data_IF_711155890201
#
_entry.id   IF_711155890201
#
_cell.length_a   1.000
_cell.length_b   1.000
_cell.length_c   1.000
_cell.angle_alpha   90.00
_cell.angle_beta   90.00
_cell.angle_gamma   90.00
#
_symmetry.space_group_name_H-M   'P 1'
#
loop_
_entity.id
_entity.type
_entity.pdbx_description
1 polymer ?
#
# COMPACT_ATOMS: atom_id res chain seq x y z
N UNK A 1 28.88 21.67 -17.27
CA UNK A 1 29.80 22.36 -16.86
C UNK A 1 29.40 22.15 -15.02
N UNK A 2 27.71 22.01 -14.83
CA UNK A 2 27.36 22.15 -13.25
C UNK A 2 27.97 20.82 -12.71
N UNK A 3 28.17 19.46 -13.28
CA UNK A 3 28.44 18.46 -12.83
C UNK A 3 30.04 18.69 -12.33
N UNK A 4 30.73 19.00 -12.94
CA UNK A 4 32.24 19.31 -12.23
C UNK A 4 32.39 20.40 -11.85
N UNK A 5 31.86 21.55 -11.44
CA UNK A 5 31.06 22.07 -10.62
C UNK A 5 30.66 22.04 -9.05
N UNK A 6 29.80 20.90 -9.10
CA UNK A 6 29.16 20.43 -8.36
C UNK A 6 30.14 19.15 -7.86
N UNK A 7 31.03 18.59 -8.32
CA UNK A 7 32.27 17.61 -7.61
C UNK A 7 33.32 18.53 -7.22
N UNK A 8 33.80 19.20 -8.08
CA UNK A 8 34.62 20.42 -7.12
C UNK A 8 34.78 21.21 -6.06
N UNK A 9 33.26 21.52 -5.75
CA UNK A 9 33.13 22.53 -4.64
C UNK A 9 31.83 21.86 -3.67
N UNK A 10 31.06 20.85 -3.92
CA UNK A 10 30.88 20.19 -3.19
C UNK A 10 31.09 18.81 -2.84
N UNK A 11 32.10 18.01 -2.91
CA UNK A 11 32.86 17.17 -2.12
C UNK A 11 33.15 17.70 -1.18
N UNK A 12 34.54 18.70 -0.97
CA UNK A 12 35.03 19.41 0.41
C UNK A 12 33.74 20.13 1.24
N UNK A 13 32.40 20.78 0.94
CA UNK A 13 31.28 20.77 1.43
C UNK A 13 30.91 19.65 2.46
N UNK A 14 30.53 18.67 1.60
CA UNK A 14 29.72 17.73 1.97
C UNK A 14 30.71 17.02 2.83
N UNK A 15 31.80 16.80 3.14
CA UNK A 15 32.50 16.05 3.71
C UNK A 15 32.54 17.27 5.38
N UNK A 16 32.89 18.52 5.40
CA UNK A 16 33.07 19.43 6.49
C UNK A 16 31.55 18.95 6.72
N UNK A 17 30.27 18.91 6.35
CA UNK A 17 29.26 18.65 6.96
C UNK A 17 28.54 17.27 7.47
N UNK A 18 29.23 16.46 6.82
CA UNK A 18 29.46 14.83 7.36
C UNK A 18 30.25 14.92 8.59
N UNK A 19 31.75 15.86 8.95
CA UNK A 19 32.76 15.85 9.60
C UNK A 19 31.82 16.52 11.08
N UNK A 20 31.53 17.67 10.53
CA UNK A 20 30.71 18.28 11.76
C UNK A 20 28.98 17.90 12.24
N UNK A 21 28.73 16.49 11.35
CA UNK A 21 27.73 15.80 12.07
C UNK A 21 28.17 14.54 13.09
N UNK A 22 29.58 14.14 12.29
CA UNK A 22 30.40 12.62 12.82
C UNK A 22 30.36 13.14 14.00
N UNK A 23 31.43 14.58 14.38
CA UNK A 23 31.75 14.86 15.73
C UNK A 23 30.94 15.58 16.85
N UNK A 24 29.52 15.69 16.02
CA UNK A 24 28.81 15.56 17.39
C UNK A 24 28.13 14.69 18.10
N UNK A 25 28.72 13.63 17.29
CA UNK A 25 28.07 11.95 18.17
C UNK A 25 29.50 11.54 18.97
N UNK A 26 28.87 11.35 20.50
CA UNK A 26 29.85 11.29 21.49
C UNK A 26 30.19 9.77 21.85
N UNK A 27 30.70 9.39 20.22
CA UNK A 27 31.68 8.32 20.28
C UNK A 27 32.76 8.41 19.61
N UNK A 28 34.14 7.40 20.16
CA UNK A 28 35.44 7.66 20.10
C UNK A 28 35.63 7.20 18.44
N UNK A 29 35.09 6.58 17.88
CA UNK A 29 34.80 5.98 16.13
C UNK A 29 34.09 7.16 15.29
N UNK A 30 33.02 7.79 15.90
CA UNK A 30 32.34 8.85 15.12
C UNK A 30 33.56 10.05 14.86
N UNK A 31 34.33 10.70 16.29
CA UNK A 31 35.38 11.16 16.60
C UNK A 31 36.13 11.50 15.76
N UNK A 32 36.89 10.05 15.66
CA UNK A 32 37.82 9.43 14.41
C UNK A 32 37.79 9.92 13.28
N UNK A 33 36.47 9.07 12.80
CA UNK A 33 36.21 9.15 11.08
C UNK A 33 35.79 11.23 10.79
N UNK A 34 35.25 11.93 11.95
CA UNK A 34 35.44 13.21 11.11
C UNK A 34 36.57 13.91 11.20
N UNK A 35 37.59 13.43 12.41
CA UNK A 35 39.35 14.00 12.05
C UNK A 35 39.71 13.50 10.84
N UNK A 36 39.55 12.27 10.26
CA UNK A 36 39.79 11.96 9.12
C UNK A 36 39.18 12.37 7.72
N UNK A 37 38.02 12.96 7.87
CA UNK A 37 37.14 13.83 6.77
C UNK A 37 37.81 14.78 6.64
N UNK A 38 38.09 15.27 7.60
CA UNK A 38 38.24 17.10 7.87
C UNK A 38 40.27 17.33 7.38
N UNK A 39 40.69 16.07 7.26
CA UNK A 39 42.49 16.04 6.49
C UNK A 39 41.68 15.74 5.21
N UNK A 40 41.13 14.43 4.95
CA UNK A 40 41.24 14.62 3.65
C UNK A 40 40.58 15.30 2.74
N UNK A 41 39.81 16.34 3.20
CA UNK A 41 38.88 17.80 2.98
C UNK A 41 40.22 18.87 2.93
N UNK A 42 41.30 18.65 3.92
CA UNK A 42 42.49 19.71 3.90
C UNK A 42 43.25 19.27 2.48
N UNK A 43 43.44 18.02 2.22
CA UNK A 43 44.16 17.85 1.50
C UNK A 43 44.33 17.95 0.09
N UNK A 44 42.56 17.65 -0.51
CA UNK A 44 42.08 18.29 -1.58
C UNK A 44 42.13 19.69 -1.77
N UNK A 45 42.10 20.69 -0.92
CA UNK A 45 41.98 22.13 -1.29
C UNK A 45 43.33 21.94 -1.32
N UNK A 46 44.33 21.61 -0.86
CA UNK A 46 45.64 21.97 -1.24
C UNK A 46 46.36 21.31 -2.55
N UNK A 47 45.53 20.86 -3.15
CA UNK A 47 46.07 20.11 -4.20
C UNK A 47 46.16 18.26 -4.18
N UNK A 48 46.63 18.09 -2.89
CA UNK A 48 47.64 17.27 -2.97
C UNK A 48 46.83 16.04 -3.07
N UNK A 49 46.12 16.04 -3.46
CA UNK A 49 45.01 14.94 -3.92
C UNK A 49 44.37 14.45 -5.36
N UNK A 50 45.38 13.84 -6.37
CA UNK A 50 45.37 13.56 -7.78
C UNK A 50 43.59 14.04 -7.98
N UNK A 51 43.74 15.09 -8.93
CA UNK A 51 41.83 15.21 -9.34
C UNK A 51 41.89 14.42 -10.28
N UNK A 52 42.68 13.70 -10.92
CA UNK A 52 42.11 12.63 -12.35
C UNK A 52 41.70 11.37 -11.65
N UNK A 53 42.37 10.93 -10.16
CA UNK A 53 42.00 10.07 -9.43
C UNK A 53 40.47 10.20 -8.95
N UNK A 54 40.55 11.29 -8.32
CA UNK A 54 38.73 11.47 -8.12
C UNK A 54 37.74 11.73 -9.24
N UNK A 55 38.23 12.38 -10.31
CA UNK A 55 37.39 11.91 -11.30
C UNK A 55 36.63 10.55 -11.81
N UNK A 56 37.81 9.77 -11.91
CA UNK A 56 37.55 8.28 -11.53
C UNK A 56 37.02 7.51 -10.48
N UNK A 57 37.08 7.86 -9.66
CA UNK A 57 36.12 7.48 -8.64
C UNK A 57 34.50 7.90 -8.67
N UNK A 58 34.66 9.41 -8.84
CA UNK A 58 33.15 9.83 -9.34
C UNK A 58 32.58 8.92 -10.53
N UNK A 59 33.25 8.93 -11.50
CA UNK A 59 32.64 7.91 -12.84
C UNK A 59 32.13 6.52 -12.20
N UNK A 60 32.98 6.22 -11.39
CA UNK A 60 32.56 4.71 -11.20
C UNK A 60 31.33 5.16 -10.16
N UNK A 61 31.11 5.99 -8.98
CA UNK A 61 29.76 6.00 -8.45
C UNK A 61 28.86 6.31 -9.24
N UNK A 62 28.66 6.90 -10.57
CA UNK A 62 28.35 7.56 -10.89
C UNK A 62 27.51 6.33 -12.24
N UNK A 63 28.22 5.67 -12.51
CA UNK A 63 27.72 4.03 -13.50
C UNK A 63 26.93 3.35 -12.28
N UNK A 64 27.60 3.13 -10.98
CA UNK A 64 27.37 2.25 -9.51
C UNK A 64 25.58 2.76 -9.69
N UNK A 65 25.40 4.09 -9.30
CA UNK A 65 23.96 4.35 -9.30
C UNK A 65 23.54 4.54 -10.31
N UNK A 66 24.10 4.80 -11.57
CA UNK A 66 23.09 4.21 -12.79
C UNK A 66 22.42 2.95 -13.26
N UNK A 67 23.75 2.20 -12.35
CA UNK A 67 23.10 0.62 -12.73
C UNK A 67 22.01 0.17 -11.90
N UNK A 68 21.68 0.93 -10.29
CA UNK A 68 21.12 0.60 -9.11
C UNK A 68 19.70 0.85 -9.75
N UNK A 69 19.99 2.17 -10.05
CA UNK A 69 18.69 3.60 -10.45
C UNK A 69 17.74 2.11 -12.00
N UNK A 70 18.58 1.85 -12.55
CA UNK A 70 18.31 0.90 -14.41
C UNK A 70 17.41 -0.35 -13.20
N UNK A 71 18.15 -1.40 -12.11
CA UNK A 71 17.88 -2.39 -11.53
C UNK A 71 16.52 -2.09 -11.00
N UNK A 72 16.16 -0.83 -10.22
CA UNK A 72 15.16 -0.68 -9.32
C UNK A 72 14.17 -0.56 -10.37
N UNK A 73 13.77 0.55 -11.89
CA UNK A 73 13.27 0.68 -12.49
C UNK A 73 12.74 -0.84 -12.80
N UNK A 74 13.48 -1.69 -13.05
CA UNK A 74 12.65 -2.77 -13.90
C UNK A 74 12.29 -3.91 -13.04
N UNK A 75 12.89 -3.66 -11.73
CA UNK A 75 12.23 -4.27 -10.55
C UNK A 75 10.51 -4.11 -10.24
N UNK A 76 10.05 -2.36 -10.19
CA UNK A 76 9.16 -2.15 -10.15
C UNK A 76 8.46 -2.44 -11.56
N UNK A 77 8.61 -2.29 -12.71
CA UNK A 77 8.19 -2.21 -14.07
C UNK A 77 7.81 -3.63 -13.98
N UNK A 78 8.67 -4.99 -13.38
CA UNK A 78 8.35 -6.38 -13.39
C UNK A 78 7.25 -6.54 -12.47
N UNK A 79 7.09 -6.29 -11.23
CA UNK A 79 5.89 -6.20 -9.74
C UNK A 79 4.51 -5.32 -10.71
N UNK A 80 4.70 -3.99 -11.26
CA UNK A 80 3.67 -3.65 -12.01
C UNK A 80 3.00 -4.06 -12.86
N UNK A 81 3.76 -5.04 -13.82
CA UNK A 81 3.04 -6.17 -14.45
C UNK A 81 2.43 -7.07 -14.23
N UNK A 82 3.14 -7.74 -13.16
CA UNK A 82 2.61 -8.70 -12.80
C UNK A 82 1.07 -8.37 -11.44
N UNK A 83 1.04 -6.96 -11.34
CA UNK A 83 -0.33 -6.78 -10.77
C UNK A 83 -0.86 -6.15 -11.44
N UNK A 84 -0.73 -5.68 -13.10
CA UNK A 84 -1.99 -5.55 -13.71
C UNK A 84 -2.01 -6.93 -14.04
N UNK A 85 -1.09 -8.32 -14.78
CA UNK A 85 -1.42 -8.75 -14.96
C UNK A 85 -2.66 -9.90 -14.10
N UNK A 86 -2.53 -10.07 -12.78
CA UNK A 86 -3.24 -10.35 -11.59
C UNK A 86 -4.30 -9.54 -12.00
N UNK A 87 -4.66 -8.30 -11.65
CA UNK A 87 -5.85 -7.42 -11.68
C UNK A 87 -7.00 -7.69 -13.08
N UNK A 88 -6.32 -8.15 -14.28
CA UNK A 88 -6.77 -7.99 -15.45
C UNK A 88 -7.02 -10.15 -15.66
N UNK A 89 -6.70 -10.59 -15.00
CA UNK A 89 -6.98 -12.38 -14.53
C UNK A 89 -8.46 -12.18 -14.96
N UNK A 90 -9.04 -12.93 -15.77
CA UNK A 90 -10.18 -12.98 -16.14
C UNK A 90 -11.24 -14.16 -15.57
N UNK A 91 -10.13 -15.06 -14.20
CA UNK A 91 -10.65 -15.87 -13.76
C UNK A 91 -12.29 -16.27 -13.89
N UNK A 92 -12.61 -17.19 -14.36
CA UNK A 92 -14.55 -17.48 -14.40
C UNK A 92 -14.58 -17.83 -13.02
N UNK A 93 -14.19 -18.10 -12.19
CA UNK A 93 -14.02 -19.09 -10.57
C UNK A 93 -14.09 -16.94 -9.74
N UNK A 94 -13.21 -16.64 -10.10
CA UNK A 94 -12.73 -15.67 -9.13
C UNK A 94 -14.58 -14.28 -9.65
N UNK A 95 -14.80 -14.51 -10.69
CA UNK A 95 -15.59 -13.73 -11.33
C UNK A 95 -17.04 -13.83 -10.85
N UNK A 96 -17.35 -15.23 -10.68
CA UNK A 96 -18.66 -15.84 -10.24
C UNK A 96 -19.02 -15.98 -9.06
N UNK A 97 -17.86 -16.06 -7.56
CA UNK A 97 -17.95 -16.66 -6.72
C UNK A 97 -18.77 -15.57 -5.96
N UNK A 98 -18.52 -14.26 -6.54
CA UNK A 98 -19.63 -12.92 -5.80
C UNK A 98 -21.20 -13.20 -6.02
N UNK A 99 -21.54 -13.31 -7.20
CA UNK A 99 -23.11 -13.83 -7.25
C UNK A 99 -23.12 -15.00 -7.09
N UNK A 100 -22.90 -16.14 -7.05
CA UNK A 100 -23.24 -17.21 -6.61
C UNK A 100 -23.36 -17.05 -5.24
N UNK A 101 -22.06 -16.49 -3.74
CA UNK A 101 -22.84 -16.23 -3.01
C UNK A 101 -24.18 -15.96 -2.83
N UNK A 102 -24.37 -14.97 -3.45
CA UNK A 102 -25.85 -14.11 -2.98
C UNK A 102 -26.70 -15.07 -3.29
N UNK A 103 -26.90 -15.94 -4.53
CA UNK A 103 -27.80 -16.84 -4.82
C UNK A 103 -28.36 -17.54 -3.73
N UNK A 104 -26.92 -18.37 -3.27
CA UNK A 104 -27.02 -19.26 -1.99
C UNK A 104 -27.56 -18.89 -1.20
N UNK A 105 -27.37 -17.28 -0.53
CA UNK A 105 -27.93 -16.87 0.72
C UNK A 105 -29.22 -16.50 0.56
N UNK A 106 -29.63 -16.01 -0.94
CA UNK A 106 -31.10 -15.77 -1.12
C UNK A 106 -32.17 -17.29 -1.11
N UNK A 107 -31.17 -18.31 -1.44
CA UNK A 107 -31.79 -19.81 -1.96
C UNK A 107 -32.51 -20.36 -0.59
N UNK A 108 -31.13 -20.32 0.22
CA UNK A 108 -31.32 -20.51 1.68
C UNK A 108 -31.99 -19.92 2.74
N UNK A 109 -32.78 -18.57 2.38
CA UNK A 109 -33.39 -17.61 2.85
C UNK A 109 -34.79 -17.94 2.56
N UNK A 110 -35.23 -18.53 1.38
CA UNK A 110 -36.08 -18.67 0.56
C UNK A 110 -36.44 -20.17 1.09
N UNK A 111 -35.67 -21.17 1.70
CA UNK A 111 -35.95 -22.39 2.24
C UNK A 111 -36.12 -22.34 3.93
N UNK A 112 -35.44 -21.51 4.36
CA UNK A 112 -35.53 -21.68 6.07
C UNK A 112 -37.11 -21.05 6.27
N UNK A 113 -37.28 -20.12 5.50
CA UNK A 113 -38.63 -19.38 6.05
C UNK A 113 -39.49 -19.90 5.40
N UNK A 114 -39.48 -20.45 4.03
CA UNK A 114 -40.46 -21.42 3.99
C UNK A 114 -40.83 -22.92 4.85
N UNK A 115 -39.76 -23.34 5.27
CA UNK A 115 -39.98 -24.68 5.97
C UNK A 115 -40.69 -24.02 7.23
N UNK A 116 -39.95 -22.80 7.62
CA UNK A 116 -40.77 -21.93 8.90
C UNK A 116 -42.11 -22.01 8.91
N UNK A 117 -42.69 -21.37 7.57
CA UNK A 117 -43.85 -20.89 7.57
C UNK A 117 -45.06 -21.90 7.03
N UNK A 118 -44.11 -22.91 6.85
CA UNK A 118 -44.95 -24.63 7.13
C UNK A 118 -45.10 -25.25 8.06
N UNK A 119 -44.05 -24.86 8.71
CA UNK A 119 -44.18 -25.81 10.61
C UNK A 119 -45.26 -24.83 11.26
N UNK A 120 -44.98 -23.51 11.20
CA UNK A 120 -46.25 -22.89 11.65
C UNK A 120 -48.13 -23.12 11.15
N UNK A 121 -47.79 -23.55 10.00
CA UNK A 121 -49.24 -23.76 9.43
C UNK A 121 -49.43 -25.21 9.84
N UNK A 122 -48.86 -25.82 9.82
CA UNK A 122 -49.29 -27.60 10.52
C UNK A 122 -49.52 -27.85 11.63
N UNK A 123 -48.17 -27.31 12.40
CA UNK A 123 -48.26 -26.96 13.96
C UNK A 123 -48.55 -25.72 14.77
N UNK A 124 -49.66 -25.06 14.64
CA UNK A 124 -49.32 -23.63 15.43
C UNK A 124 -49.34 -23.87 16.95
N UNK A 125 -49.95 -24.91 17.13
CA UNK A 125 -49.33 -25.22 19.10
C UNK A 125 -47.86 -24.85 19.41
N UNK A 126 -46.77 -25.28 18.44
CA UNK A 126 -45.58 -24.82 18.55
C UNK A 126 -44.88 -23.71 17.85
N UNK A 127 -45.38 -22.86 17.37
CA UNK A 127 -45.27 -21.82 16.53
C UNK A 127 -44.46 -20.68 17.65
N UNK A 128 -44.64 -20.42 18.62
CA UNK A 128 -43.86 -19.35 19.07
C UNK A 128 -42.57 -19.72 19.87
N UNK A 129 -42.50 -21.06 20.26
CA UNK A 129 -40.42 -22.44 20.07
C UNK A 129 -40.05 -22.16 18.75
N UNK A 130 -40.91 -22.50 18.15
CA UNK A 130 -40.13 -22.22 16.43
C UNK A 130 -39.27 -20.73 16.20
N UNK A 131 -40.20 -19.55 16.55
CA UNK A 131 -40.30 -18.35 16.13
C UNK A 131 -39.00 -18.18 17.20
N UNK A 132 -39.12 -18.17 18.30
CA UNK A 132 -37.90 -18.23 19.42
C UNK A 132 -36.61 -18.96 19.13
N UNK A 133 -36.57 -20.32 18.81
CA UNK A 133 -35.28 -20.72 18.06
C UNK A 133 -34.60 -20.26 16.99
N UNK A 134 -35.42 -19.51 15.92
CA UNK A 134 -34.42 -18.70 15.11
C UNK A 134 -33.84 -17.96 15.40
N UNK A 135 -33.99 -16.81 16.58
CA UNK A 135 -33.14 -15.87 17.10
C UNK A 135 -31.92 -16.59 17.42
N UNK A 136 -31.74 -17.77 17.58
CA UNK A 136 -29.92 -18.55 17.85
C UNK A 136 -29.37 -18.35 16.01
N UNK A 137 -30.22 -18.12 15.09
CA UNK A 137 -29.43 -18.16 13.85
C UNK A 137 -29.26 -16.77 13.81
N UNK A 138 -29.82 -15.49 14.36
CA UNK A 138 -29.13 -14.20 14.25
C UNK A 138 -27.73 -14.13 13.84
N UNK A 139 -26.84 -14.84 14.93
CA UNK A 139 -25.16 -14.23 14.63
C UNK A 139 -24.63 -15.11 12.71
N UNK A 140 -24.93 -16.12 12.67
CA UNK A 140 -24.56 -17.16 11.01
C UNK A 140 -25.08 -15.97 10.42
N UNK A 141 -26.30 -15.37 10.18
CA UNK A 141 -27.38 -14.39 9.45
C UNK A 141 -26.74 -13.39 8.94
N UNK A 142 -26.07 -12.81 10.37
CA UNK A 142 -25.49 -11.30 10.14
C UNK A 142 -24.38 -11.14 9.67
N UNK A 143 -23.78 -12.48 9.98
CA UNK A 143 -22.24 -12.80 8.90
C UNK A 143 -22.81 -12.70 7.78
N UNK A 144 -23.47 -13.88 7.29
CA UNK A 144 -24.08 -13.60 5.61
C UNK A 144 -24.23 -12.37 5.02
N UNK A 145 -25.23 -11.78 5.83
CA UNK A 145 -26.13 -10.85 5.48
C UNK A 145 -24.54 -9.40 5.60
N UNK A 146 -23.72 -9.29 6.62
CA UNK A 146 -22.85 -8.48 6.04
C UNK A 146 -22.10 -8.50 4.77
N UNK A 147 -21.57 -10.05 4.94
CA UNK A 147 -20.52 -10.54 3.55
C UNK A 147 -21.34 -10.16 2.36
N UNK A 148 -22.48 -10.19 2.42
CA UNK A 148 -23.23 -9.69 1.14
C UNK A 148 -23.30 -8.72 0.83
N UNK A 149 -23.20 -7.31 2.15
CA UNK A 149 -23.59 -6.52 2.11
C UNK A 149 -22.70 -5.47 1.06
N UNK A 150 -20.89 -5.76 1.64
CA UNK A 150 -19.61 -5.69 1.40
C UNK A 150 -19.76 -6.21 -0.30
N UNK A 151 -20.18 -7.50 -0.57
CA UNK A 151 -19.91 -7.85 -2.01
C UNK A 151 -20.83 -6.95 -2.95
N UNK A 152 -22.34 -6.47 -2.26
CA UNK A 152 -22.67 -5.60 -3.26
C UNK A 152 -22.33 -4.02 -3.80
N UNK A 153 -22.12 -3.65 -2.82
CA UNK A 153 -21.30 -2.59 -2.43
C UNK A 153 -19.68 -2.29 -2.92
N UNK A 154 -18.93 -3.71 -3.39
CA UNK A 154 -17.91 -3.33 -4.13
C UNK A 154 -18.32 -3.38 -5.75
N UNK A 155 -19.46 -4.50 -5.74
CA UNK A 155 -19.84 -4.54 -7.29
C UNK A 155 -20.25 -3.71 -7.84
N UNK A 156 -21.22 -2.57 -7.06
CA UNK A 156 -21.70 -1.20 -7.54
C UNK A 156 -20.51 -0.20 -7.51
N UNK A 157 -19.11 -0.55 -7.08
CA UNK A 157 -18.47 0.57 -7.26
C UNK A 157 -17.77 0.18 -8.42
N UNK A 158 -17.44 -0.95 -8.57
CA UNK A 158 -16.87 -1.90 -10.26
C UNK A 158 -17.70 -1.09 -11.41
N UNK A 159 -18.76 -1.55 -11.31
CA UNK A 159 -19.69 -1.16 -12.27
C UNK A 159 -19.77 0.52 -12.41
N UNK A 160 -19.71 1.38 -11.47
CA UNK A 160 -19.57 2.30 -11.79
C UNK A 160 -18.61 3.29 -12.36
N UNK A 161 -17.54 2.56 -12.04
CA UNK A 161 -15.58 2.68 -12.69
C UNK A 161 -15.72 2.31 -13.73
N UNK A 162 -16.55 1.22 -14.39
CA UNK A 162 -16.75 0.68 -15.61
C UNK A 162 -17.37 1.76 -16.94
N UNK A 163 -18.61 1.88 -16.05
CA UNK A 163 -19.54 3.36 -16.61
C UNK A 163 -18.62 4.41 -16.68
N UNK A 164 -17.54 4.92 -16.27
CA UNK A 164 -16.41 6.35 -16.25
C UNK A 164 -17.17 7.07 -15.48
N UNK A 165 -18.15 6.57 -13.93
CA UNK A 165 -17.83 7.67 -13.21
C UNK A 165 -17.05 7.86 -12.11
N UNK A 166 -16.68 8.87 -11.74
CA UNK A 166 -16.14 9.36 -10.60
C UNK A 166 -16.68 8.96 -9.03
N UNK A 167 -15.74 7.79 -8.79
CA UNK A 167 -16.53 7.11 -7.60
C UNK A 167 -16.61 8.24 -6.47
N UNK A 168 -17.83 8.06 -5.91
CA UNK A 168 -18.09 9.16 -4.39
C UNK A 168 -17.57 8.44 -3.60
N UNK A 169 -17.06 9.03 -2.18
CA UNK A 169 -16.35 8.77 -1.40
C UNK A 169 -17.56 7.88 -0.57
N UNK A 170 -16.88 6.73 0.04
CA UNK A 170 -17.84 6.19 0.81
C UNK A 170 -19.15 6.61 1.96
N UNK A 171 -19.73 6.09 2.70
CA UNK A 171 -20.37 6.16 3.74
C UNK A 171 -19.15 6.94 4.69
N UNK A 172 -18.14 5.97 4.78
CA UNK A 172 -17.17 6.50 5.66
C UNK A 172 -16.73 7.67 5.48
N UNK A 173 -16.23 7.44 4.44
CA UNK A 173 -15.35 9.07 4.01
C UNK A 173 -16.58 9.77 4.19
N UNK A 174 -17.78 10.03 3.43
CA UNK A 174 -18.47 10.63 3.85
C UNK A 174 -18.20 11.50 5.26
N UNK A 175 -18.30 10.59 6.59
CA UNK A 175 -18.33 10.73 8.24
C UNK A 175 -17.08 11.26 8.61
N UNK A 176 -16.00 10.89 7.99
CA UNK A 176 -14.46 10.95 8.35
C UNK A 176 -14.40 12.50 7.56
N UNK A 177 -14.99 12.70 6.77
CA UNK A 177 -14.92 13.96 6.14
C UNK A 177 -14.85 15.30 7.01
N UNK A 178 -15.76 15.12 7.73
CA UNK A 178 -15.50 16.64 9.11
C UNK A 178 -14.24 16.54 10.11
N UNK A 179 -13.22 15.38 10.04
CA UNK A 179 -12.64 15.58 11.16
C UNK A 179 -11.04 15.69 9.88
N UNK A 180 -11.17 15.66 8.81
CA UNK A 180 -9.78 15.87 7.63
C UNK A 180 -9.68 17.15 6.71
N UNK A 181 -9.73 17.72 7.61
CA UNK A 181 -9.23 19.67 6.78
C UNK A 181 -10.22 20.54 7.46
N UNK A 182 -9.09 21.65 8.11
CA UNK A 182 -8.72 22.86 8.27
C UNK A 182 -7.28 23.08 8.51
N UNK A 183 -6.66 22.33 7.73
CA UNK A 183 -5.07 23.58 7.48
C UNK A 183 -4.99 24.08 6.06
N UNK A 184 -5.22 25.10 6.19
CA UNK A 184 -5.54 26.71 6.06
C UNK A 184 -6.13 27.89 6.02
#
# INVERSE_FOLDING_TARGET
MIPALLASVGVPLLGKLVSSGLRAIDDPTAKAAADALDDVGSKLDRGEIDRDQLQIANRHVERMAAIEARRDARILAQINRTMRTEASSADPYVRRWRPTFGYAVALAWIAQTGALTYAIVMTPAVAAELLAATTHLSVIWGVALSVLGINVAKRSQDKRIAAGQLSEPGLLDRLLQPFGGRKE
#
